data_IF_168891635599
#
_entry.id   IF_168891635599
#
_cell.length_a   1.000
_cell.length_b   1.000
_cell.length_c   1.000
_cell.angle_alpha   90.00
_cell.angle_beta   90.00
_cell.angle_gamma   90.00
#
_symmetry.space_group_name_H-M   'P 1'
#
loop_
_entity.id
_entity.type
_entity.pdbx_description
1 polymer ?
#
# COMPACT_ATOMS: atom_id res chain seq x y z
N UNK A 1 10.41 3.33 -23.86
CA UNK A 1 9.63 4.20 -23.61
C UNK A 1 8.86 3.87 -22.28
N UNK A 2 8.50 4.36 -21.43
CA UNK A 2 7.68 4.10 -20.05
C UNK A 2 6.35 4.51 -20.87
N UNK A 3 5.73 2.97 -20.80
CA UNK A 3 3.91 2.69 -20.79
C UNK A 3 3.28 3.19 -19.51
N UNK A 4 3.26 4.99 -19.79
CA UNK A 4 2.34 5.27 -18.26
C UNK A 4 1.40 4.50 -18.54
N UNK A 5 0.69 3.56 -17.47
CA UNK A 5 -0.69 2.93 -16.79
C UNK A 5 -1.37 4.11 -17.05
N UNK A 6 -2.74 3.60 -17.92
CA UNK A 6 -3.86 4.48 -17.92
C UNK A 6 -4.48 4.64 -16.43
N UNK A 7 -4.79 6.14 -16.45
CA UNK A 7 -5.30 6.44 -14.90
C UNK A 7 -6.71 5.35 -14.86
N UNK A 8 -6.88 4.91 -13.55
CA UNK A 8 -7.78 4.14 -13.01
C UNK A 8 -8.97 4.77 -13.33
N UNK A 9 -10.76 4.87 -13.69
CA UNK A 9 -11.53 5.27 -13.64
C UNK A 9 -12.04 5.61 -12.27
N UNK A 10 -11.94 6.40 -11.65
CA UNK A 10 -12.61 6.86 -10.79
C UNK A 10 -13.81 6.35 -10.10
N UNK A 11 -14.89 6.23 -10.97
CA UNK A 11 -16.27 6.25 -10.72
C UNK A 11 -16.41 4.44 -10.86
N UNK A 12 -15.11 3.59 -11.34
CA UNK A 12 -15.34 2.08 -11.86
C UNK A 12 -14.11 1.47 -10.63
N UNK A 13 -13.72 1.90 -9.62
CA UNK A 13 -12.40 1.44 -9.17
C UNK A 13 -12.96 0.24 -8.06
N UNK A 14 -12.45 -0.87 -8.80
CA UNK A 14 -12.72 -2.16 -8.18
C UNK A 14 -12.44 -2.62 -6.41
N UNK A 15 -11.10 -1.40 -6.23
CA UNK A 15 -10.74 -1.30 -5.05
C UNK A 15 -10.63 0.45 -4.73
N UNK A 16 -11.65 0.51 -3.43
CA UNK A 16 -10.45 2.06 -2.33
C UNK A 16 -10.30 1.78 -1.23
N UNK A 17 -9.22 1.98 -0.86
CA UNK A 17 -8.97 2.83 0.43
C UNK A 17 -8.94 3.98 0.75
N UNK A 18 -9.43 4.61 1.67
CA UNK A 18 -9.45 6.06 2.07
C UNK A 18 -9.07 6.11 3.85
N UNK A 19 -7.72 6.44 4.55
CA UNK A 19 -7.28 6.68 5.63
C UNK A 19 -6.67 7.62 5.57
N UNK A 20 -6.69 8.31 6.94
CA UNK A 20 -5.53 9.14 7.65
C UNK A 20 -4.15 8.68 7.25
N UNK A 21 -3.18 9.47 6.67
CA UNK A 21 -1.48 9.30 6.15
C UNK A 21 -1.05 8.99 7.68
N UNK A 22 -1.46 9.27 9.13
CA UNK A 22 -0.80 8.66 9.94
C UNK A 22 -0.96 7.33 10.24
N UNK A 23 -2.15 6.62 10.20
CA UNK A 23 -2.49 5.68 10.34
C UNK A 23 -1.64 4.79 8.99
N UNK A 24 -1.42 4.80 8.00
CA UNK A 24 -0.49 4.04 7.19
C UNK A 24 0.79 4.02 7.31
N UNK A 25 1.46 5.69 7.77
CA UNK A 25 3.14 5.71 8.17
C UNK A 25 3.06 4.80 9.49
N UNK A 26 2.52 4.68 10.57
CA UNK A 26 2.62 3.32 11.81
C UNK A 26 2.24 1.79 10.61
N UNK A 27 1.99 1.55 9.87
CA UNK A 27 1.89 0.12 9.36
C UNK A 27 3.29 0.32 8.67
N UNK A 28 4.18 1.13 8.38
CA UNK A 28 5.51 0.85 7.76
C UNK A 28 6.09 1.54 8.86
N UNK A 29 5.82 1.66 9.58
CA UNK A 29 6.93 1.99 10.64
C UNK A 29 7.52 0.09 11.10
N UNK A 30 6.55 -0.57 10.73
CA UNK A 30 7.18 -2.10 11.03
C UNK A 30 8.43 -2.67 10.62
N UNK A 31 8.02 -1.40 9.01
CA UNK A 31 8.93 -2.50 8.23
C UNK A 31 10.40 -1.55 8.45
N UNK A 32 11.76 -2.35 8.43
CA UNK A 32 12.98 -2.12 7.82
C UNK A 32 12.96 -0.90 7.04
N UNK A 33 13.54 0.28 7.60
CA UNK A 33 14.06 1.35 6.38
C UNK A 33 14.87 0.89 5.43
N UNK A 34 15.80 -0.38 5.03
CA UNK A 34 16.77 -1.11 4.15
C UNK A 34 15.18 -1.93 3.41
N UNK A 35 14.12 -1.92 3.52
CA UNK A 35 13.12 -2.70 2.40
C UNK A 35 13.29 -1.65 1.31
N UNK A 36 13.79 -3.08 0.69
CA UNK A 36 13.90 -2.47 -0.94
C UNK A 36 12.26 -2.55 -2.02
N UNK A 37 11.06 -3.38 -1.72
CA UNK A 37 10.19 -3.61 -2.42
C UNK A 37 8.96 -3.94 -0.72
N UNK A 38 7.70 -3.55 -1.13
CA UNK A 38 6.65 -3.39 -0.38
C UNK A 38 5.31 -3.82 -1.38
N UNK A 39 4.85 -5.38 -0.95
CA UNK A 39 4.22 -5.35 -2.11
C UNK A 39 2.66 -4.88 -0.94
N UNK A 40 1.36 -4.21 -1.51
CA UNK A 40 0.03 -4.36 -0.84
C UNK A 40 -0.88 -5.34 -1.44
N UNK A 41 -1.31 -6.09 -0.68
CA UNK A 41 -2.53 -6.90 -1.48
C UNK A 41 -3.87 -6.74 -0.17
N UNK A 42 -5.12 -6.46 -0.87
CA UNK A 42 -6.11 -6.05 -0.12
C UNK A 42 -6.65 -7.53 -0.68
N UNK A 43 -7.31 -7.65 0.52
CA UNK A 43 -8.68 -8.85 1.09
C UNK A 43 -9.63 -8.24 1.12
N UNK A 44 -10.83 -9.51 1.88
CA UNK A 44 -12.05 -8.94 1.90
C UNK A 44 -12.67 -8.08 2.73
N UNK A 45 -11.65 -8.27 4.35
CA UNK A 45 -11.53 -7.82 5.34
C UNK A 45 -10.28 -7.24 5.89
N UNK A 46 -9.37 -7.39 4.88
CA UNK A 46 -8.14 -6.39 5.10
C UNK A 46 -6.90 -6.24 4.22
N UNK A 47 -5.92 -5.68 4.74
CA UNK A 47 -4.97 -5.36 3.32
C UNK A 47 -3.13 -5.90 4.40
N UNK A 48 -2.88 -7.24 3.32
CA UNK A 48 -1.84 -7.37 3.53
C UNK A 48 -0.42 -6.96 3.26
N UNK A 49 0.45 -6.51 4.07
CA UNK A 49 1.79 -5.49 2.74
C UNK A 49 2.93 -6.76 3.38
N UNK A 50 3.39 -7.07 2.10
CA UNK A 50 5.00 -8.17 2.71
C UNK A 50 6.16 -7.02 2.12
N UNK A 51 6.92 -6.99 2.98
CA UNK A 51 8.62 -6.64 2.17
C UNK A 51 9.54 -7.92 2.05
N UNK A 52 9.88 -6.89 0.78
CA UNK A 52 11.28 -7.71 0.30
C UNK A 52 12.28 -7.01 0.08
N UNK A 53 13.31 -7.40 0.81
CA UNK A 53 14.58 -7.00 1.43
C UNK A 53 15.53 -7.01 0.36
N UNK A 54 16.50 -6.22 -0.03
CA UNK A 54 17.38 -6.87 -1.11
C UNK A 54 18.35 -7.76 -1.02
N UNK A 55 18.58 -8.48 -2.10
CA UNK A 55 19.17 -9.95 -1.70
C UNK A 55 20.93 -10.01 -1.71
N UNK A 56 21.35 -8.23 -1.89
CA UNK A 56 22.67 -8.43 -1.66
C UNK A 56 23.35 -8.01 -0.52
N UNK A 57 22.79 -7.97 0.63
CA UNK A 57 23.70 -7.40 1.89
C UNK A 57 23.46 -8.95 2.56
N UNK A 58 24.75 -9.37 2.82
CA UNK A 58 24.26 -10.89 3.57
C UNK A 58 24.31 -11.19 5.09
N UNK A 59 22.98 -10.53 5.04
CA UNK A 59 21.99 -10.54 6.39
C UNK A 59 20.85 -11.37 5.73
N UNK A 60 20.34 -12.45 6.57
CA UNK A 60 19.29 -12.87 6.28
C UNK A 60 17.73 -11.99 5.63
N UNK A 61 17.30 -12.72 4.48
CA UNK A 61 16.30 -11.56 4.27
C UNK A 61 15.31 -11.82 5.21
N UNK A 62 14.48 -11.19 5.67
CA UNK A 62 13.40 -11.64 6.96
C UNK A 62 12.79 -10.87 5.96
N UNK A 63 11.53 -11.37 5.08
CA UNK A 63 10.49 -12.09 4.30
C UNK A 63 9.69 -11.25 5.51
N UNK A 64 9.00 -9.81 5.72
CA UNK A 64 7.79 -9.27 6.96
C UNK A 64 6.81 -9.30 6.36
N UNK A 65 6.06 -10.14 6.64
CA UNK A 65 4.50 -9.43 6.26
C UNK A 65 3.71 -8.90 7.86
N UNK A 66 2.61 -8.19 7.06
CA UNK A 66 2.25 -7.68 8.48
C UNK A 66 0.08 -7.25 7.43
N UNK A 67 -0.58 -8.08 8.22
CA UNK A 67 -2.06 -7.41 7.30
C UNK A 67 -3.16 -6.72 8.90
N UNK A 68 -4.02 -5.58 8.26
CA UNK A 68 -4.32 -4.99 8.57
C UNK A 68 -5.83 -5.33 8.65
N UNK A 69 -6.84 -4.93 9.58
CA UNK A 69 -7.86 -5.19 9.26
C UNK A 69 -8.62 -3.76 8.64
N UNK A 70 -9.40 -4.09 8.13
CA UNK A 70 -10.83 -3.04 7.05
C UNK A 70 -11.10 -1.71 7.93
N UNK A 71 -11.40 -2.36 9.04
CA UNK A 71 -11.77 -1.24 10.42
C UNK A 71 -10.64 -0.48 10.62
N UNK A 72 -9.46 -0.40 10.17
CA UNK A 72 -8.45 0.43 10.48
C UNK A 72 -8.39 1.31 9.52
N UNK A 73 -9.09 1.67 8.59
CA UNK A 73 -9.48 2.64 6.88
C UNK A 73 -11.14 3.33 7.08
N UNK A 74 -10.86 4.10 7.15
CA UNK A 74 -12.30 5.26 7.16
C UNK A 74 -13.32 4.75 5.95
N UNK A 75 -12.68 4.62 5.09
CA UNK A 75 -12.77 3.60 3.53
C UNK A 75 -12.64 2.29 3.19
N UNK A 76 -13.21 1.43 3.43
CA UNK A 76 -12.61 0.70 2.63
C UNK A 76 -13.92 -0.28 1.97
N UNK A 77 -13.20 -0.35 0.31
CA UNK A 77 -14.15 -0.62 -0.76
C UNK A 77 -13.70 -1.69 -1.35
N UNK A 78 -14.17 -2.94 -1.85
CA UNK A 78 -13.67 -4.25 -3.05
C UNK A 78 -14.66 -4.80 -3.26
N UNK A 79 -14.52 -4.92 -4.42
CA UNK A 79 -15.76 -5.51 -5.72
C UNK A 79 -15.85 -7.09 -5.34
N UNK A 80 -16.46 -8.08 -5.52
CA UNK A 80 -15.89 -9.38 -5.43
C UNK A 80 -15.72 -10.10 -6.78
N UNK A 81 -14.61 -9.36 -7.37
CA UNK A 81 -13.44 -9.51 -8.07
C UNK A 81 -12.52 -9.26 -7.72
N UNK A 82 -12.33 -8.39 -7.26
CA UNK A 82 -11.31 -7.52 -7.12
C UNK A 82 -9.50 -8.26 -5.97
N UNK A 83 -10.08 -9.46 -5.63
CA UNK A 83 -9.13 -10.28 -4.73
C UNK A 83 -7.93 -10.70 -5.04
N UNK A 84 -7.65 -10.59 -6.30
CA UNK A 84 -6.58 -10.87 -7.02
C UNK A 84 -5.44 -9.33 -7.64
N UNK A 85 -5.86 -8.44 -6.87
CA UNK A 85 -5.07 -6.81 -7.32
C UNK A 85 -3.95 -7.31 -6.12
N UNK A 86 -2.77 -7.33 -6.67
CA UNK A 86 -1.25 -7.14 -5.70
C UNK A 86 -0.50 -5.75 -6.34
N UNK A 87 -0.29 -4.73 -5.38
CA UNK A 87 0.83 -3.84 -6.36
C UNK A 87 1.98 -3.77 -5.60
N UNK A 88 3.24 -4.11 -6.02
CA UNK A 88 4.64 -3.53 -5.76
C UNK A 88 5.19 -2.79 -5.96
N UNK A 89 5.83 -1.58 -5.16
CA UNK A 89 6.16 -0.46 -4.89
C UNK A 89 7.33 -0.09 -3.93
N UNK A 90 7.92 1.09 -4.25
CA UNK A 90 9.06 1.11 -3.33
C UNK A 90 8.63 2.20 -2.26
N UNK A 91 8.78 1.60 -1.22
CA UNK A 91 8.45 1.87 0.39
C UNK A 91 9.02 3.73 0.37
N UNK A 92 10.33 3.58 0.23
CA UNK A 92 10.57 5.27 0.18
C UNK A 92 9.72 6.03 -0.64
N UNK A 93 9.29 6.15 -1.66
CA UNK A 93 8.66 7.19 -2.81
C UNK A 93 7.78 6.83 -1.72
N UNK A 94 6.85 6.11 -1.32
CA UNK A 94 5.60 6.08 -1.06
C UNK A 94 5.32 7.15 0.74
N UNK A 95 6.58 6.26 1.41
CA UNK A 95 6.62 7.02 2.46
C UNK A 95 6.95 8.88 2.36
N UNK A 96 7.07 9.25 1.43
CA UNK A 96 7.51 10.42 1.44
C UNK A 96 6.34 11.25 1.19
N UNK A 97 5.37 10.68 0.05
CA UNK A 97 4.01 10.57 -0.25
C UNK A 97 2.77 10.93 0.89
N UNK A 98 3.19 10.03 1.91
CA UNK A 98 2.72 9.86 3.28
C UNK A 98 2.77 11.15 4.07
N UNK A 99 3.95 11.61 4.00
CA UNK A 99 4.56 12.85 5.15
C UNK A 99 4.30 14.14 4.29
N UNK A 100 4.24 14.17 2.86
CA UNK A 100 3.67 15.49 2.42
C UNK A 100 1.80 15.52 2.57
N UNK A 101 1.24 14.20 2.80
CA UNK A 101 -0.16 14.57 3.26
C UNK A 101 -0.50 14.53 3.96
N UNK A 102 0.37 14.30 5.05
CA UNK A 102 0.45 14.40 6.43
C UNK A 102 0.63 15.83 6.84
N UNK A 103 1.61 16.35 6.30
CA UNK A 103 1.66 18.24 6.36
C UNK A 103 0.95 18.94 6.07
N UNK A 104 0.00 18.45 4.85
CA UNK A 104 -1.13 19.10 4.69
C UNK A 104 -2.59 18.99 5.21
N UNK A 105 -2.26 17.98 6.34
CA UNK A 105 -3.49 17.06 6.87
C UNK A 105 -4.71 16.61 6.14
N UNK A 106 -4.51 15.91 5.11
CA UNK A 106 -5.43 15.55 3.46
C UNK A 106 -5.29 13.91 4.00
N UNK A 107 -6.42 13.24 4.13
CA UNK A 107 -6.81 12.42 3.37
C UNK A 107 -5.78 11.29 2.86
N UNK A 108 -5.50 10.04 2.53
CA UNK A 108 -5.22 9.12 1.31
C UNK A 108 -6.09 8.78 0.46
N UNK A 109 -6.23 8.68 -0.37
CA UNK A 109 -7.28 7.29 -0.73
C UNK A 109 -6.28 6.54 -2.09
N UNK A 110 -6.26 5.38 -2.07
CA UNK A 110 -5.71 4.16 -2.74
C UNK A 110 -6.82 3.84 -3.56
N UNK A 111 -6.96 3.68 -5.07
CA UNK A 111 -7.65 3.28 -5.81
C UNK A 111 -7.10 2.24 -6.56
N UNK A 112 -7.73 1.11 -7.10
CA UNK A 112 -7.27 0.18 -8.10
C UNK A 112 -8.67 -0.12 -8.96
N UNK A 113 -8.37 -0.20 -10.17
CA UNK A 113 -9.04 -0.85 -10.71
C UNK A 113 -8.44 -1.22 -12.86
N UNK A 114 -9.48 -2.04 -12.95
CA UNK A 114 -8.95 -2.93 -14.20
C UNK A 114 -9.49 -1.53 -15.22
#
# INVERSE_FOLDING_TARGET
>A
ETLLEKPVDVHNADFRLTCNPFQLNKIFEVFPTSVARLTMKPELDKVCFTAESNANTDSPSMDSSICVASETFSVYRMSPNTFKFSKTFDPKGFRAFLELASFFKQPIRIEAGR
#
